data_IF_404120586286
#
_entry.id   IF_404120586286
#
_cell.length_a   1.000
_cell.length_b   1.000
_cell.length_c   1.000
_cell.angle_alpha   90.00
_cell.angle_beta   90.00
_cell.angle_gamma   90.00
#
_symmetry.space_group_name_H-M   'P 1'
#
loop_
_entity.id
_entity.type
_entity.pdbx_description
1 polymer ?
#
# COMPACT_ATOMS: atom_id res chain seq x y z
N UNK A 1 -7.52 14.91 3.02
CA UNK A 1 -6.82 16.09 2.90
C UNK A 1 -7.94 17.04 2.58
N UNK A 2 -7.98 17.87 3.92
CA UNK A 2 -8.77 19.04 4.33
C UNK A 2 -8.32 20.33 4.03
N UNK A 3 -7.11 20.47 3.00
CA UNK A 3 -6.75 20.98 3.26
C UNK A 3 -6.92 22.13 1.99
N UNK A 4 -7.52 21.92 0.74
CA UNK A 4 -7.27 23.02 -0.35
C UNK A 4 -8.26 24.01 -0.17
N UNK A 5 -9.56 23.83 0.48
CA UNK A 5 -10.89 24.94 0.10
C UNK A 5 -11.76 24.85 1.17
N UNK A 6 -12.09 25.55 2.32
CA UNK A 6 -13.04 25.85 2.66
C UNK A 6 -12.99 25.62 4.33
N UNK A 7 -13.29 26.32 5.08
CA UNK A 7 -14.18 26.01 6.31
C UNK A 7 -15.55 25.81 6.16
N UNK A 8 -15.73 24.09 6.10
CA UNK A 8 -16.71 23.29 6.36
C UNK A 8 -17.67 23.99 7.13
N UNK A 9 -18.60 24.64 7.19
CA UNK A 9 -19.44 25.35 9.14
C UNK A 9 -20.78 24.22 9.26
N UNK A 10 -20.59 23.30 8.38
CA UNK A 10 -21.31 22.13 8.42
C UNK A 10 -20.69 20.79 8.71
N UNK A 11 -19.40 20.08 8.37
CA UNK A 11 -19.05 18.82 8.88
C UNK A 11 -18.52 18.79 10.31
N UNK A 12 -19.35 18.00 10.86
CA UNK A 12 -18.85 17.10 12.50
C UNK A 12 -17.59 16.50 12.43
N UNK A 13 -16.24 17.01 13.38
CA UNK A 13 -15.26 16.44 12.90
C UNK A 13 -15.11 15.21 14.43
N UNK A 14 -15.06 13.90 14.37
CA UNK A 14 -14.96 13.13 15.21
C UNK A 14 -13.26 12.91 15.60
N UNK A 15 -12.15 13.08 16.58
CA UNK A 15 -11.27 12.69 16.52
C UNK A 15 -11.12 10.80 17.21
N UNK A 16 -10.52 10.17 16.55
CA UNK A 16 -10.20 8.60 16.45
C UNK A 16 -9.20 8.67 17.66
N UNK A 17 -8.20 9.56 18.04
CA UNK A 17 -7.37 9.19 18.93
C UNK A 17 -7.40 8.57 20.64
N UNK A 18 -8.88 8.39 20.58
CA UNK A 18 -9.03 7.97 21.85
C UNK A 18 -9.65 6.92 21.75
N UNK A 19 -10.18 6.05 20.74
CA UNK A 19 -10.64 4.93 20.24
C UNK A 19 -9.64 3.33 20.59
N UNK A 20 -8.37 3.52 20.93
CA UNK A 20 -7.29 2.31 21.01
C UNK A 20 -7.22 1.92 19.71
N UNK A 21 -7.17 2.38 18.57
CA UNK A 21 -7.38 2.07 17.49
C UNK A 21 -5.53 2.22 17.31
N UNK A 22 -4.66 2.11 17.99
CA UNK A 22 -3.58 2.47 17.89
C UNK A 22 -2.70 0.97 18.13
N UNK A 23 -3.13 -0.35 18.38
CA UNK A 23 -2.37 -1.08 18.84
C UNK A 23 -1.85 -1.69 17.48
N UNK A 24 -0.39 -2.20 18.27
CA UNK A 24 0.51 -3.20 16.53
C UNK A 24 1.01 -4.24 17.26
N UNK A 25 0.21 -5.38 16.94
CA UNK A 25 0.86 -6.76 17.12
C UNK A 25 1.71 -7.56 16.13
N UNK A 26 2.60 -8.19 16.00
CA UNK A 26 3.48 -8.47 15.29
C UNK A 26 3.67 -9.89 15.84
N UNK A 27 3.87 -11.33 14.66
CA UNK A 27 3.95 -12.49 14.97
C UNK A 27 4.82 -12.82 13.86
N UNK A 28 5.28 -14.30 13.91
CA UNK A 28 6.06 -14.39 12.47
C UNK A 28 5.26 -14.56 11.38
N UNK A 29 4.11 -14.49 11.38
CA UNK A 29 3.25 -15.35 10.47
C UNK A 29 1.80 -14.19 9.98
N UNK A 30 1.96 -13.32 10.73
CA UNK A 30 0.70 -12.03 10.86
C UNK A 30 1.42 -10.75 11.47
N UNK A 31 0.86 -9.88 10.96
CA UNK A 31 0.68 -8.28 11.41
C UNK A 31 -0.78 -7.92 11.54
N UNK A 32 -0.97 -7.39 12.78
CA UNK A 32 -2.03 -6.70 12.91
C UNK A 32 -1.94 -5.48 13.69
N UNK A 33 -2.30 -4.19 12.91
CA UNK A 33 -1.95 -2.84 12.56
C UNK A 33 -3.76 -2.46 13.29
N UNK A 34 -3.80 -1.53 13.95
CA UNK A 34 -4.51 -0.45 14.53
C UNK A 34 -4.93 0.51 13.35
N UNK A 35 -5.69 1.12 12.66
CA UNK A 35 -6.02 2.41 11.88
C UNK A 35 -5.23 3.59 12.53
N UNK A 36 -5.06 3.63 13.44
CA UNK A 36 -4.27 4.79 14.30
C UNK A 36 -2.63 4.73 14.34
N UNK A 37 -2.09 3.67 14.21
CA UNK A 37 -1.22 3.30 13.82
C UNK A 37 -0.19 4.13 13.14
N UNK A 38 0.63 4.97 13.38
CA UNK A 38 1.16 5.28 12.27
C UNK A 38 2.76 4.94 11.39
N UNK A 39 3.23 5.48 10.10
CA UNK A 39 3.80 4.73 9.25
C UNK A 39 5.11 4.56 9.92
N UNK A 40 5.87 5.47 10.46
CA UNK A 40 6.76 5.00 11.46
C UNK A 40 6.83 3.66 12.79
N UNK A 41 6.17 4.19 13.63
CA UNK A 41 5.51 2.88 14.06
C UNK A 41 5.81 1.77 13.32
N UNK A 42 4.78 1.47 12.35
CA UNK A 42 4.58 0.83 11.44
C UNK A 42 5.84 0.26 10.96
N UNK A 43 6.63 1.00 10.45
CA UNK A 43 7.60 0.68 9.61
C UNK A 43 8.98 0.12 10.71
N UNK A 44 8.90 0.79 12.39
CA UNK A 44 10.02 0.29 13.21
C UNK A 44 9.67 -1.18 14.00
N UNK A 45 8.63 -1.70 13.91
CA UNK A 45 7.66 -2.53 14.80
C UNK A 45 7.36 -3.64 13.99
N UNK A 46 7.11 -3.40 12.77
CA UNK A 46 5.99 -4.70 12.04
C UNK A 46 6.73 -6.40 11.73
N UNK A 47 8.34 -6.21 11.80
CA UNK A 47 9.09 -7.53 11.68
C UNK A 47 9.00 -7.66 10.43
N UNK A 48 8.82 -6.76 9.22
CA UNK A 48 8.70 -7.43 7.79
C UNK A 48 9.40 -6.23 7.04
N UNK A 49 10.44 -7.02 6.30
CA UNK A 49 11.26 -5.88 5.30
C UNK A 49 10.61 -5.57 4.09
N UNK A 50 9.82 -5.76 3.61
CA UNK A 50 8.80 -5.66 2.84
C UNK A 50 7.92 -4.26 3.10
N UNK A 51 7.41 -4.56 4.32
CA UNK A 51 6.95 -3.68 4.97
C UNK A 51 7.22 -2.02 5.75
N UNK A 52 8.34 -2.53 5.87
CA UNK A 52 9.56 -1.43 6.18
C UNK A 52 9.53 -0.56 5.04
N UNK A 53 10.30 -1.31 4.23
CA UNK A 53 10.64 -0.55 2.87
C UNK A 53 9.44 0.02 2.07
N UNK A 54 8.30 -0.20 2.48
CA UNK A 54 7.32 0.44 1.51
C UNK A 54 6.72 1.59 2.29
N UNK A 55 7.00 1.58 4.08
CA UNK A 55 6.31 2.68 4.50
C UNK A 55 7.91 3.74 4.66
N UNK A 56 8.88 3.42 3.61
CA UNK A 56 9.93 4.42 3.63
C UNK A 56 9.48 4.85 1.92
N UNK A 57 8.90 4.79 1.48
CA UNK A 57 8.80 4.59 -0.03
C UNK A 57 7.72 5.36 0.05
N UNK A 58 6.53 5.23 1.31
CA UNK A 58 5.13 5.74 1.14
C UNK A 58 5.00 7.53 1.33
N UNK A 59 6.08 7.96 2.79
CA UNK A 59 5.81 9.08 2.83
C UNK A 59 7.49 9.36 3.06
N UNK A 60 7.90 10.89 3.15
CA UNK A 60 9.44 11.33 3.85
C UNK A 60 8.81 11.14 5.04
N UNK A 61 10.29 10.55 5.94
CA UNK A 61 10.52 10.81 7.24
C UNK A 61 9.96 11.56 8.32
N UNK A 62 9.63 12.72 7.68
CA UNK A 62 8.93 14.14 8.43
C UNK A 62 7.06 14.04 8.53
N UNK A 63 6.57 13.38 7.62
CA UNK A 63 4.97 13.01 7.69
C UNK A 63 5.08 11.45 7.76
N UNK A 64 6.07 10.71 7.87
CA UNK A 64 5.39 9.51 8.59
C UNK A 64 4.81 9.12 10.06
N UNK A 65 5.09 9.75 10.42
CA UNK A 65 4.53 10.45 11.97
C UNK A 65 3.21 10.91 12.24
N UNK A 66 2.84 11.48 11.07
CA UNK A 66 2.06 11.93 10.94
C UNK A 66 0.48 11.10 9.58
N UNK A 67 0.77 9.99 8.93
CA UNK A 67 0.34 8.93 8.18
C UNK A 67 -0.09 7.98 9.25
N UNK A 68 -1.11 7.69 8.71
CA UNK A 68 -1.10 6.24 9.66
C UNK A 68 -1.95 5.23 8.69
N UNK A 69 -2.21 4.05 9.22
CA UNK A 69 -2.30 2.72 8.56
C UNK A 69 -3.91 2.77 7.74
N UNK A 70 -4.49 3.28 8.64
CA UNK A 70 -6.16 3.55 8.11
C UNK A 70 -6.16 4.80 6.82
N UNK A 71 -5.16 5.56 7.14
CA UNK A 71 -5.40 6.46 6.40
C UNK A 71 -4.65 6.18 4.93
N UNK A 72 -4.01 5.47 4.56
CA UNK A 72 -3.08 4.79 3.63
C UNK A 72 -4.70 3.69 2.52
N UNK A 73 -5.03 2.93 3.74
CA UNK A 73 -5.79 2.36 2.90
C UNK A 73 -6.89 2.93 2.73
N UNK A 74 -7.71 3.79 3.25
CA UNK A 74 -8.55 4.61 2.96
C UNK A 74 -7.98 5.83 2.27
N UNK A 75 -7.63 6.23 1.80
CA UNK A 75 -7.09 7.25 0.63
C UNK A 75 -6.61 6.53 -0.67
N UNK A 76 -6.51 5.40 -0.55
CA UNK A 76 -6.03 3.97 -1.36
C UNK A 76 -5.53 5.12 -3.05
N UNK A 77 -4.51 5.30 -2.37
CA UNK A 77 -3.85 6.17 -4.06
C UNK A 77 -2.92 5.33 -4.43
N UNK A 78 -3.69 5.57 -6.23
CA UNK A 78 -2.69 4.36 -6.96
C UNK A 78 -1.08 4.31 -6.52
N UNK A 79 -0.41 5.09 -6.34
CA UNK A 79 0.72 5.39 -6.43
C UNK A 79 1.05 4.80 -4.62
N UNK A 80 -0.08 4.72 -4.10
CA UNK A 80 1.29 3.71 -2.74
C UNK A 80 1.64 2.74 -2.59
N UNK A 81 2.74 2.40 -2.37
CA UNK A 81 3.91 1.48 -2.51
C UNK A 81 3.45 0.09 -1.08
N UNK A 82 2.91 1.50 0.05
CA UNK A 82 2.73 0.91 1.68
C UNK A 82 0.94 -0.09 0.78
N UNK A 83 0.14 0.29 -0.11
CA UNK A 83 -0.91 -0.52 -0.03
C UNK A 83 -0.44 -1.64 -1.06
N UNK A 84 0.38 -1.44 -1.77
CA UNK A 84 0.62 -2.75 -3.02
C UNK A 84 1.32 -3.53 -2.32
N UNK A 85 2.36 -3.02 -1.41
CA UNK A 85 2.84 -4.28 -0.50
C UNK A 85 1.50 -5.29 0.71
N UNK A 86 0.74 -4.67 0.91
CA UNK A 86 -0.57 -4.86 2.12
C UNK A 86 -1.21 -5.66 1.14
N UNK A 87 -1.76 -5.55 -0.05
CA UNK A 87 -2.19 -6.25 -1.32
C UNK A 87 -1.32 -7.63 -1.31
N UNK A 88 -0.50 -7.71 -1.61
CA UNK A 88 0.55 -8.92 -2.06
C UNK A 88 0.70 -9.54 -0.38
N UNK A 89 0.69 -8.97 0.43
CA UNK A 89 0.19 -9.43 1.76
C UNK A 89 -1.08 -10.34 2.28
N UNK A 90 -2.07 -9.99 1.05
CA UNK A 90 -3.43 -10.33 1.50
C UNK A 90 -4.00 -9.50 2.84
N UNK A 91 -3.80 -8.54 2.67
CA UNK A 91 -4.06 -7.49 3.79
C UNK A 91 -5.84 -7.56 3.79
N UNK A 92 -6.33 -7.76 5.31
CA UNK A 92 -7.96 -7.38 5.20
C UNK A 92 -7.97 -6.22 6.44
N UNK A 93 -8.91 -5.23 5.65
CA UNK A 93 -9.24 -4.04 7.04
C UNK A 93 -10.51 -4.78 7.80
N UNK A 94 -10.44 -4.61 9.31
CA UNK A 94 -11.44 -4.66 10.00
C UNK A 94 -12.16 -3.13 10.06
N UNK A 95 -13.63 -3.23 9.67
CA UNK A 95 -14.38 -2.25 9.68
C UNK A 95 -15.33 -2.03 11.02
N UNK A 96 -15.53 -0.59 11.31
CA UNK A 96 -16.36 -1.00 12.61
C UNK A 96 -17.71 -1.50 12.81
N UNK A 97 -18.66 -2.00 11.61
CA UNK A 97 -19.57 -2.97 12.16
C UNK A 97 -18.96 -4.22 12.12
N UNK A 98 -18.00 -4.77 11.81
CA UNK A 98 -17.04 -6.06 12.54
C UNK A 98 -16.85 -6.49 10.91
N UNK A 99 -17.11 -6.28 9.85
CA UNK A 99 -16.97 -6.83 8.39
C UNK A 99 -15.51 -6.69 8.04
N UNK A 100 -15.36 -7.22 7.77
CA UNK A 100 -13.75 -7.58 7.19
C UNK A 100 -13.55 -7.38 5.59
N UNK A 101 -12.77 -6.38 4.86
CA UNK A 101 -12.70 -6.09 3.48
C UNK A 101 -11.67 -6.26 3.06
N UNK A 102 -10.83 -7.16 2.03
CA UNK A 102 -9.41 -6.84 1.31
C UNK A 102 -9.00 -5.57 0.87
N UNK A 103 -8.04 -4.92 1.41
CA UNK A 103 -7.27 -3.75 0.98
C UNK A 103 -7.39 -3.25 -0.24
N UNK A 104 -6.94 -4.25 -1.42
CA UNK A 104 -7.24 -4.19 -2.54
C UNK A 104 -8.49 -3.66 -3.44
N UNK A 105 -9.35 -3.68 -2.69
CA UNK A 105 -10.83 -2.85 -3.28
C UNK A 105 -11.18 -1.57 -2.88
N UNK A 106 -11.88 -0.87 -3.06
CA UNK A 106 -12.35 0.65 -2.56
C UNK A 106 -12.86 -0.11 -1.28
N UNK A 107 -12.49 0.78 0.12
CA UNK A 107 -12.85 0.48 1.44
C UNK A 107 -14.20 1.41 1.58
N UNK A 108 -15.38 0.70 2.08
CA UNK A 108 -16.47 1.52 3.13
C UNK A 108 -16.48 1.31 4.62
N UNK A 109 -16.56 2.72 5.03
CA UNK A 109 -16.74 2.52 6.92
C UNK A 109 -15.77 3.14 7.40
N UNK A 110 -15.77 2.94 8.38
CA UNK A 110 -14.80 3.50 9.16
C UNK A 110 -13.90 2.14 9.38
N UNK A 111 -12.57 2.11 9.01
CA UNK A 111 -11.13 1.06 9.27
C UNK A 111 -10.89 0.99 10.62
N UNK A 112 -10.83 0.29 11.53
CA UNK A 112 -10.66 0.00 12.62
C UNK A 112 -8.67 -0.69 13.32
N UNK A 113 -8.79 -1.80 11.92
CA UNK A 113 -7.44 -2.58 11.94
C UNK A 113 -7.89 -2.85 10.69
N UNK A 114 -6.30 -3.20 10.42
CA UNK A 114 -5.67 -4.04 8.80
C UNK A 114 -4.83 -5.29 9.72
N UNK A 115 -5.04 -6.60 9.18
CA UNK A 115 -4.31 -7.75 9.32
C UNK A 115 -3.98 -8.39 7.93
N UNK A 116 -2.83 -8.37 8.13
CA UNK A 116 -1.80 -9.07 7.16
C UNK A 116 -0.83 -10.63 7.32
N UNK A 117 -0.98 -11.19 5.95
CA UNK A 117 0.31 -12.17 6.62
C UNK A 117 1.38 -11.76 5.87
N UNK A 118 2.50 -12.46 6.90
CA UNK A 118 3.93 -12.20 7.18
C UNK A 118 4.90 -13.44 6.58
N UNK A 119 6.33 -13.27 6.40
CA UNK A 119 6.91 -14.45 6.06
C UNK A 119 7.00 -14.36 4.06
N UNK A 120 8.12 -15.33 3.92
CA UNK A 120 7.78 -15.74 2.80
C UNK A 120 9.28 -15.02 2.62
N UNK A 121 9.35 -14.93 1.12
CA UNK A 121 10.56 -14.21 0.16
C UNK A 121 9.37 -13.03 -0.61
N UNK A 122 10.18 -11.68 -0.42
CA UNK A 122 9.95 -10.81 -1.28
C UNK A 122 10.64 -10.04 -1.89
N UNK A 123 10.03 -9.28 -2.74
CA UNK A 123 10.79 -8.17 -3.87
C UNK A 123 10.01 -7.08 -4.04
N UNK A 124 10.67 -6.07 -4.29
CA UNK A 124 10.39 -4.62 -4.06
C UNK A 124 11.31 -4.15 -5.95
N UNK A 125 10.53 -3.52 -6.69
CA UNK A 125 11.28 -2.94 -7.79
C UNK A 125 10.43 -1.57 -8.37
N UNK A 126 11.54 -0.43 -8.47
CA UNK A 126 10.34 1.02 -9.00
C UNK A 126 11.60 1.84 -9.33
N UNK A 127 10.44 2.26 -10.46
CA UNK A 127 11.38 3.73 -11.03
C UNK A 127 10.67 4.76 -10.63
N UNK A 128 11.34 5.29 -9.88
CA UNK A 128 11.10 7.22 -9.63
C UNK A 128 12.14 8.30 -10.18
N UNK A 129 12.09 9.66 -10.48
CA UNK A 129 12.55 10.77 -11.10
C UNK A 129 14.14 10.58 -9.97
N UNK A 130 13.81 10.20 -8.53
CA UNK A 130 14.81 10.56 -7.72
C UNK A 130 14.68 9.10 -6.59
N UNK A 131 15.61 8.62 -5.83
CA UNK A 131 15.25 7.58 -5.12
C UNK A 131 14.52 8.29 -4.26
N UNK A 132 14.39 9.05 -4.06
CA UNK A 132 13.15 9.89 -2.57
C UNK A 132 11.86 9.96 -3.53
N UNK A 133 11.50 10.39 -4.46
CA UNK A 133 10.42 10.41 -5.14
C UNK A 133 9.47 9.13 -4.89
N UNK A 134 8.02 9.73 -4.93
CA UNK A 134 7.08 8.72 -5.33
C UNK A 134 7.18 7.94 -6.53
N UNK A 135 7.19 6.52 -6.76
CA UNK A 135 7.56 5.79 -7.80
C UNK A 135 6.30 6.03 -9.18
N UNK A 136 7.36 6.28 -10.13
CA UNK A 136 6.18 6.17 -11.48
C UNK A 136 5.67 5.34 -11.87
N UNK A 137 6.20 3.71 -11.64
CA UNK A 137 5.67 3.04 -11.17
C UNK A 137 6.66 2.29 -10.19
N UNK A 138 6.14 1.13 -9.41
CA UNK A 138 6.64 0.05 -8.43
C UNK A 138 5.84 -1.44 -8.92
N UNK A 139 6.55 -2.24 -8.75
CA UNK A 139 6.11 -3.35 -8.57
C UNK A 139 6.77 -4.54 -7.22
N UNK A 140 5.64 -4.81 -6.71
CA UNK A 140 5.88 -5.58 -5.24
C UNK A 140 5.53 -6.87 -5.44
N UNK A 141 6.36 -7.65 -4.94
CA UNK A 141 5.51 -9.32 -4.40
C UNK A 141 6.42 -9.90 -3.46
N UNK A 142 5.56 -10.63 -3.01
CA UNK A 142 5.94 -11.62 -2.28
C UNK A 142 5.24 -13.44 -3.15
N UNK A 143 6.34 -14.25 -2.22
CA UNK A 143 6.07 -15.73 -2.10
C UNK A 143 5.97 -15.98 -1.08
N UNK A 144 4.95 -17.18 -0.81
CA UNK A 144 4.89 -18.24 0.24
C UNK A 144 4.56 -19.47 -0.16
N UNK A 145 5.23 -20.68 0.02
CA UNK A 145 5.42 -21.96 -0.56
C UNK A 145 5.32 -21.58 -1.88
N UNK A 146 4.33 -22.11 -2.88
CA UNK A 146 4.10 -22.04 -4.30
C UNK A 146 3.35 -20.88 -4.94
N UNK A 147 2.84 -20.00 -3.97
CA UNK A 147 2.11 -19.33 -4.31
C UNK A 147 2.75 -18.03 -4.21
N UNK A 148 2.85 -17.19 -5.37
CA UNK A 148 3.47 -15.50 -5.50
C UNK A 148 2.24 -14.72 -6.43
N UNK A 149 1.95 -13.78 -5.34
CA UNK A 149 1.29 -12.53 -6.00
C UNK A 149 2.51 -11.25 -5.96
N UNK A 150 1.97 -10.79 -6.93
CA UNK A 150 2.05 -9.87 -7.75
C UNK A 150 1.33 -8.22 -7.73
N UNK A 151 1.70 -7.17 -7.17
CA UNK A 151 0.94 -6.03 -7.48
C UNK A 151 1.72 -4.93 -7.89
N UNK A 152 1.38 -3.72 -8.93
CA UNK A 152 1.79 -2.83 -9.08
C UNK A 152 0.95 -1.52 -8.83
N UNK A 153 2.14 0.15 -8.90
CA UNK A 153 1.36 0.73 -8.81
C UNK A 153 1.68 1.69 -9.90
N UNK A 154 0.87 3.21 -9.77
CA UNK A 154 1.39 4.09 -10.95
C UNK A 154 0.26 3.73 -12.15
N UNK A 155 -0.66 3.00 -12.22
CA UNK A 155 -1.43 2.59 -13.67
C UNK A 155 -2.79 2.61 -12.88
N UNK A 156 -3.49 2.61 -12.21
CA UNK A 156 -4.56 2.74 -11.78
C UNK A 156 -5.23 3.80 -10.72
N UNK A 157 -6.21 4.25 -10.43
CA UNK A 157 -6.24 4.81 -8.87
C UNK A 157 -6.35 4.00 -7.82
N UNK A 158 -5.98 2.56 -7.88
CA UNK A 158 -5.48 2.02 -6.83
C UNK A 158 -4.33 0.90 -7.16
N UNK A 159 -3.39 0.60 -6.36
CA UNK A 159 -2.88 -0.24 -6.40
C UNK A 159 -2.98 -1.92 -7.82
N UNK A 160 -2.76 -2.37 -8.77
CA UNK A 160 -3.40 -3.31 -8.93
C UNK A 160 -3.14 -4.64 -8.97
N UNK A 161 -2.70 -6.03 -8.37
CA UNK A 161 -3.07 -7.07 -8.87
C UNK A 161 -3.08 -7.64 -10.04
N UNK A 162 -1.58 -7.98 -10.22
CA UNK A 162 -1.60 -8.53 -11.94
C UNK A 162 -0.91 -9.76 -11.82
N UNK A 163 -1.32 -10.53 -13.05
CA UNK A 163 -0.84 -11.92 -13.64
C UNK A 163 0.95 -12.07 -14.12
N UNK A 164 1.78 -11.95 -13.41
CA UNK A 164 3.36 -12.09 -13.68
C UNK A 164 3.63 -12.77 -15.27
N UNK A 165 2.25 -13.61 -15.34
CA UNK A 165 2.84 -14.01 -16.89
C UNK A 165 2.25 -13.20 -18.29
N UNK A 166 1.23 -12.33 -17.93
CA UNK A 166 0.55 -10.83 -18.39
C UNK A 166 0.20 -9.89 -18.02
N UNK A 167 1.45 -9.37 -17.33
CA UNK A 167 1.34 -8.73 -15.91
C UNK A 167 0.58 -6.78 -16.62
N UNK A 168 0.59 -6.39 -17.71
CA UNK A 168 -0.35 -5.09 -18.49
C UNK A 168 -1.23 -5.38 -19.01
N UNK A 169 -2.21 -6.78 -18.49
CA UNK A 169 -3.02 -7.02 -18.69
C UNK A 169 -4.35 -6.28 -18.31
N UNK A 170 -5.33 -5.97 -19.21
CA UNK A 170 -6.47 -5.02 -18.29
C UNK A 170 -6.34 -3.83 -17.31
N UNK A 171 -4.71 -2.98 -17.75
CA UNK A 171 -4.60 -2.17 -16.97
C UNK A 171 -4.40 -0.73 -18.02
N UNK A 172 -5.25 0.29 -17.89
CA UNK A 172 -5.33 1.30 -18.67
C UNK A 172 -4.85 2.63 -16.99
N UNK A 173 -3.30 2.98 -17.56
CA UNK A 173 -2.28 3.84 -16.88
C UNK A 173 -2.76 5.82 -17.60
N UNK A 174 -2.79 6.21 -16.75
CA UNK A 174 -3.06 7.44 -16.86
C UNK A 174 -1.49 8.07 -17.69
N UNK A 175 -2.15 9.12 -18.52
CA UNK A 175 -1.12 10.03 -19.12
C UNK A 175 -1.03 11.39 -18.34
N UNK A 176 0.16 11.70 -17.86
CA UNK A 176 0.49 12.39 -17.00
C UNK A 176 1.84 13.43 -16.97
N UNK A 177 2.45 14.68 -16.47
CA UNK A 177 3.16 15.00 -16.22
C UNK A 177 4.41 13.88 -15.95
N UNK A 178 3.83 12.72 -15.05
CA UNK A 178 4.99 11.44 -14.46
C UNK A 178 5.51 10.75 -15.44
N UNK A 179 4.44 10.40 -16.54
CA UNK A 179 4.66 9.91 -17.54
C UNK A 179 3.79 9.47 -18.50
N UNK A 180 3.92 9.01 -19.91
CA UNK A 180 2.93 8.59 -20.48
C UNK A 180 2.29 7.05 -20.15
N UNK A 181 1.55 6.54 -20.63
CA UNK A 181 0.52 5.44 -20.37
C UNK A 181 1.49 3.99 -20.90
N UNK A 182 1.88 4.37 -22.14
CA UNK A 182 2.37 3.68 -23.04
C UNK A 182 4.05 2.99 -22.18
N UNK A 183 4.74 4.74 -21.89
CA UNK A 183 5.68 4.48 -20.98
C UNK A 183 5.44 3.80 -19.39
N UNK A 184 4.48 3.95 -18.64
CA UNK A 184 4.23 3.04 -17.50
C UNK A 184 4.61 1.18 -17.93
N UNK A 185 3.55 1.06 -18.73
CA UNK A 185 3.07 -0.46 -19.20
C UNK A 185 4.46 -0.55 -19.55
N UNK A 186 5.33 -0.46 -20.20
CA UNK A 186 6.82 -0.47 -20.37
C UNK A 186 7.58 -0.53 -18.92
N UNK A 187 7.14 -0.11 -17.98
CA UNK A 187 7.86 -0.03 -16.60
C UNK A 187 7.30 -1.33 -15.91
N UNK A 188 5.90 -1.72 -15.84
CA UNK A 188 5.67 -3.01 -15.64
C UNK A 188 6.02 -4.12 -15.80
N UNK A 189 6.17 -4.26 -17.28
CA UNK A 189 6.77 -5.25 -17.60
C UNK A 189 8.51 -5.65 -17.08
N UNK A 190 8.63 -4.40 -17.24
CA UNK A 190 10.46 -4.48 -16.68
C UNK A 190 10.42 -5.36 -15.24
N UNK A 191 9.41 -4.33 -14.12
CA UNK A 191 9.38 -4.26 -12.53
C UNK A 191 8.80 -5.70 -12.31
N UNK A 192 8.15 -6.18 -13.16
CA UNK A 192 7.38 -7.50 -12.42
C UNK A 192 8.25 -8.22 -12.92
N UNK A 193 9.15 -8.02 -14.02
CA UNK A 193 9.95 -9.60 -14.39
C UNK A 193 10.98 -9.33 -13.74
N UNK A 194 11.97 -7.88 -13.21
CA UNK A 194 12.61 -8.42 -11.77
C UNK A 194 12.24 -8.64 -10.34
N UNK A 195 10.92 -8.79 -10.40
CA UNK A 195 10.58 -8.90 -8.64
C UNK A 195 10.63 -10.55 -9.06
N UNK A 196 10.28 -11.23 -10.10
CA UNK A 196 10.10 -12.61 -10.50
C UNK A 196 11.32 -13.07 -10.29
N UNK A 197 12.10 -12.57 -11.20
CA UNK A 197 13.84 -12.98 -10.73
C UNK A 197 14.09 -13.17 -9.05
N UNK A 198 13.67 -12.25 -8.54
CA UNK A 198 13.85 -11.98 -7.12
C UNK A 198 13.33 -13.51 -6.52
N UNK A 199 12.24 -13.57 -6.94
CA UNK A 199 11.24 -14.53 -6.23
C UNK A 199 11.76 -15.74 -6.37
N UNK A 200 12.70 -15.93 -7.68
CA UNK A 200 12.76 -17.59 -8.03
C UNK A 200 13.60 -18.42 -7.03
#
# INVERSE_FOLDING_TARGET
MLNADRVHSDIEFVDLRRLGLDELTATADTLSAGAMVDLDRLRADCGDELIAEACRRELPSTLRTLGTVGGTVMAGGGDSVLLAAMIVSEAQATIADGLSQPVSEPLTGLVCSVTMSLGGTTSLSATGRTPMDVPIVAAVGRRIGESVVVAVTGVASRPRRVDPSNPTANLAPPDDFRGSAAYRLELVNIHVRRVMEELS
#
